data_IF_654275404127
#
_entry.id   IF_654275404127
#
_cell.length_a   1.000
_cell.length_b   1.000
_cell.length_c   1.000
_cell.angle_alpha   90.00
_cell.angle_beta   90.00
_cell.angle_gamma   90.00
#
_symmetry.space_group_name_H-M   'P 1'
#
loop_
_entity.id
_entity.type
_entity.pdbx_description
1 polymer ?
#
# COMPACT_ATOMS: atom_id res chain seq x y z
N UNK A 1 19.49 13.17 13.61
CA UNK A 1 18.33 14.21 13.82
C UNK A 1 17.22 13.70 13.13
N UNK A 2 16.04 13.62 13.33
CA UNK A 2 14.94 13.10 12.74
C UNK A 2 14.74 14.71 11.76
N UNK A 3 14.54 15.05 9.95
CA UNK A 3 13.85 16.16 9.70
C UNK A 3 12.27 16.08 10.12
N UNK A 4 12.42 17.53 9.95
CA UNK A 4 10.36 17.62 10.72
C UNK A 4 9.71 17.50 9.06
N UNK A 5 8.95 16.94 8.86
CA UNK A 5 7.83 16.40 7.92
C UNK A 5 6.70 17.97 7.48
N UNK A 6 6.56 18.54 8.56
CA UNK A 6 5.98 19.59 8.45
C UNK A 6 6.89 21.04 8.73
N UNK A 7 7.83 21.31 8.40
CA UNK A 7 8.80 22.31 8.04
C UNK A 7 8.88 22.55 6.66
N UNK A 8 8.40 23.59 5.98
CA UNK A 8 8.29 24.03 4.22
C UNK A 8 9.55 24.33 4.06
N UNK A 9 10.52 24.93 4.86
CA UNK A 9 12.03 25.11 4.58
C UNK A 9 12.95 23.81 4.29
N UNK A 10 12.65 22.76 4.84
CA UNK A 10 13.10 21.25 5.07
C UNK A 10 13.30 20.74 3.39
N UNK A 11 11.72 21.24 2.86
CA UNK A 11 12.10 20.88 0.77
C UNK A 11 12.27 22.07 0.04
N UNK A 12 13.43 22.42 -0.20
CA UNK A 12 13.36 23.30 -1.23
C UNK A 12 12.92 23.07 -2.38
N UNK A 13 12.10 23.82 -3.40
CA UNK A 13 11.66 23.75 -4.64
C UNK A 13 12.64 23.64 -5.62
N UNK A 14 13.43 22.43 -5.35
CA UNK A 14 14.19 21.85 -6.58
C UNK A 14 12.94 20.97 -7.42
N UNK A 15 12.41 22.52 -8.51
CA UNK A 15 11.80 22.05 -9.43
C UNK A 15 12.96 20.87 -10.64
N UNK A 16 13.46 19.85 -10.13
CA UNK A 16 13.09 18.51 -10.50
C UNK A 16 11.98 17.85 -10.81
N UNK A 17 10.99 18.68 -11.43
CA UNK A 17 10.04 18.34 -12.12
C UNK A 17 10.16 17.14 -12.81
N UNK A 18 10.14 15.90 -12.14
CA UNK A 18 9.30 14.75 -12.21
C UNK A 18 8.27 14.92 -13.46
N UNK A 19 8.67 15.03 -14.63
CA UNK A 19 8.11 15.49 -15.56
C UNK A 19 6.39 14.85 -15.56
N UNK A 20 5.57 15.77 -15.21
CA UNK A 20 3.92 15.30 -14.69
C UNK A 20 3.60 15.03 -15.38
N UNK A 21 3.44 14.23 -15.95
CA UNK A 21 2.66 13.71 -17.22
C UNK A 21 3.28 13.27 -18.59
N UNK A 22 4.33 12.98 -18.26
CA UNK A 22 5.21 11.72 -19.24
C UNK A 22 4.68 10.21 -18.80
N UNK A 23 4.81 9.86 -20.10
CA UNK A 23 4.79 8.12 -20.21
C UNK A 23 5.42 7.23 -19.33
N UNK A 24 5.39 6.94 -18.10
CA UNK A 24 6.52 5.57 -17.39
C UNK A 24 7.08 4.62 -18.75
N UNK A 25 8.21 4.42 -18.36
CA UNK A 25 8.85 3.47 -18.77
C UNK A 25 7.94 2.11 -19.08
N UNK A 26 7.76 1.57 -19.82
CA UNK A 26 6.75 0.16 -20.32
C UNK A 26 6.41 -0.81 -19.05
N UNK A 27 7.37 -1.30 -18.76
CA UNK A 27 7.78 -1.87 -17.20
C UNK A 27 7.31 -1.27 -16.02
N UNK A 28 7.30 0.17 -15.86
CA UNK A 28 7.37 0.77 -14.24
C UNK A 28 5.39 1.27 -14.45
N UNK A 29 5.22 1.42 -16.43
CA UNK A 29 3.86 1.42 -16.34
C UNK A 29 2.74 0.31 -16.08
N UNK A 30 3.63 -1.12 -16.29
CA UNK A 30 3.32 -2.22 -16.14
C UNK A 30 2.62 -2.67 -15.08
N UNK A 31 3.59 -2.41 -13.61
CA UNK A 31 3.95 -2.79 -12.23
C UNK A 31 2.93 -1.40 -11.37
N UNK A 32 2.37 -0.12 -12.43
CA UNK A 32 1.64 0.85 -11.43
C UNK A 32 0.30 0.40 -11.73
N UNK A 33 0.30 -0.49 -13.24
CA UNK A 33 -1.57 -0.45 -13.74
C UNK A 33 -1.40 -1.98 -12.58
N UNK A 34 -0.87 -2.57 -12.12
CA UNK A 34 -1.20 -4.15 -11.37
C UNK A 34 -2.06 -3.46 -10.06
N UNK A 35 -2.97 -4.99 -9.91
CA UNK A 35 -3.80 -4.56 -9.02
C UNK A 35 -3.05 -4.75 -8.10
N UNK A 36 -3.28 -3.74 -6.38
CA UNK A 36 -2.64 -3.86 -5.27
C UNK A 36 -2.76 -4.99 -4.60
N UNK A 37 -4.09 -5.30 -4.46
CA UNK A 37 -4.44 -6.58 -3.89
C UNK A 37 -6.18 -7.37 -4.76
N UNK A 38 -5.47 -8.22 -5.29
CA UNK A 38 -6.27 -8.57 -6.22
C UNK A 38 -7.56 -9.21 -5.59
N UNK A 39 -7.34 -9.50 -3.92
CA UNK A 39 -8.08 -10.75 -3.01
C UNK A 39 -8.80 -9.22 -2.00
N UNK A 40 -9.71 -9.56 -2.00
CA UNK A 40 -10.39 -8.67 -1.20
C UNK A 40 -10.08 -9.36 -0.29
N UNK A 41 -9.99 -8.11 1.33
CA UNK A 41 -10.02 -8.68 2.82
C UNK A 41 -11.39 -9.57 2.99
N UNK A 42 -11.70 -10.57 4.10
CA UNK A 42 -12.69 -10.59 4.27
C UNK A 42 -13.76 -9.74 5.23
N UNK A 43 -14.84 -9.61 4.57
CA UNK A 43 -15.85 -8.73 5.82
C UNK A 43 -15.68 -8.89 6.92
N UNK A 44 -15.50 -7.39 8.15
CA UNK A 44 -15.51 -7.50 9.09
C UNK A 44 -17.05 -7.87 9.93
N UNK A 45 -18.21 -8.09 8.68
CA UNK A 45 -19.59 -9.05 9.16
C UNK A 45 -19.48 -9.47 9.64
N UNK A 46 -20.15 -9.19 11.23
CA UNK A 46 -20.28 -10.57 11.87
C UNK A 46 -19.07 -11.16 12.69
N UNK A 47 -17.71 -10.41 12.91
CA UNK A 47 -16.82 -10.02 13.57
C UNK A 47 -17.26 -9.93 14.59
N UNK A 48 -17.02 -10.57 16.36
CA UNK A 48 -17.14 -9.34 17.31
C UNK A 48 -16.22 -8.31 17.59
N UNK A 49 -16.65 -7.22 17.65
CA UNK A 49 -15.67 -6.01 17.81
C UNK A 49 -14.76 -6.02 18.99
N UNK A 50 -15.30 -6.81 20.51
CA UNK A 50 -14.90 -6.61 21.91
C UNK A 50 -13.96 -7.74 22.25
N UNK A 51 -13.54 -8.79 20.60
CA UNK A 51 -12.48 -9.80 21.14
C UNK A 51 -10.87 -8.76 20.08
N UNK A 52 -10.94 -7.58 19.75
CA UNK A 52 -9.55 -6.87 19.58
C UNK A 52 -10.24 -5.73 19.06
N UNK A 53 -8.99 -4.76 18.92
CA UNK A 53 -8.95 -3.58 18.49
C UNK A 53 -9.09 -3.75 16.76
N UNK A 54 -9.70 -2.21 15.78
CA UNK A 54 -10.17 -2.54 14.99
C UNK A 54 -8.83 -2.69 13.73
N UNK A 55 -7.88 -2.71 14.33
CA UNK A 55 -6.48 -2.50 13.22
C UNK A 55 -6.27 -4.13 12.99
N UNK A 56 -6.10 -4.81 14.47
CA UNK A 56 -5.69 -6.19 15.01
C UNK A 56 -7.27 -7.24 14.03
N UNK A 57 -8.02 -6.64 14.19
CA UNK A 57 -9.28 -7.50 13.25
C UNK A 57 -9.44 -7.50 12.11
N UNK A 58 -8.98 -6.25 11.62
CA UNK A 58 -8.68 -6.07 10.18
C UNK A 58 -7.73 -7.07 9.59
N UNK A 59 -6.39 -6.84 10.22
CA UNK A 59 -5.38 -7.83 10.24
C UNK A 59 -5.69 -9.66 10.02
N UNK A 60 -6.56 -9.99 11.13
CA UNK A 60 -7.53 -11.12 11.36
C UNK A 60 -7.84 -11.71 10.21
N UNK A 61 -8.46 -10.66 8.89
CA UNK A 61 -9.16 -10.99 8.23
C UNK A 61 -8.70 -10.81 7.07
N UNK A 62 -7.53 -10.58 6.84
CA UNK A 62 -6.91 -10.46 5.55
C UNK A 62 -6.63 -12.26 5.13
N UNK A 63 -6.98 -11.73 3.85
CA UNK A 63 -6.98 -13.26 2.79
C UNK A 63 -5.59 -13.16 2.35
N UNK A 64 -4.98 -14.56 2.98
CA UNK A 64 -3.54 -14.60 2.33
C UNK A 64 -3.66 -16.06 1.42
N UNK A 65 -3.31 -15.67 0.30
CA UNK A 65 -3.44 -16.70 -1.13
C UNK A 65 -1.91 -17.66 -0.14
N UNK A 66 -2.62 -19.15 -0.32
CA UNK A 66 -1.57 -19.40 -0.79
C UNK A 66 -0.81 -20.01 -1.69
N UNK A 67 0.59 -19.88 -2.08
CA UNK A 67 1.02 -20.86 -3.65
C UNK A 67 1.29 -21.76 -3.13
N UNK A 68 0.84 -22.61 -3.40
CA UNK A 68 1.07 -24.16 -3.22
C UNK A 68 2.58 -24.76 -4.08
N UNK A 69 2.70 -23.66 -5.05
CA UNK A 69 4.08 -23.44 -5.51
C UNK A 69 5.36 -22.98 -4.89
N UNK A 70 5.38 -22.13 -4.44
CA UNK A 70 6.49 -21.73 -3.46
C UNK A 70 7.28 -22.11 -2.42
N UNK A 71 6.36 -23.44 -2.55
CA UNK A 71 7.09 -24.68 -1.59
C UNK A 71 8.32 -25.85 -2.57
N UNK A 72 8.37 -25.24 -3.43
CA UNK A 72 9.29 -26.26 -4.25
C UNK A 72 10.77 -26.25 -4.53
#
# INVERSE_FOLDING_TARGET
MAIDPTDPETFTDEEDSAEIGVEAPENDAAEQKADIAPESDDSLEGVDPSRANEADLAEQARVVTLDEDDYR
#
